data_IF_277887758855
#
_entry.id   IF_277887758855
#
_cell.length_a   1.000
_cell.length_b   1.000
_cell.length_c   1.000
_cell.angle_alpha   90.00
_cell.angle_beta   90.00
_cell.angle_gamma   90.00
#
_symmetry.space_group_name_H-M   'P 1'
#
loop_
_entity.id
_entity.type
_entity.pdbx_description
1 polymer ?
#
# COMPACT_ATOMS: atom_id res chain seq x y z
N UNK A 1 -47.25 -7.68 8.53
CA UNK A 1 -46.44 -6.36 9.23
C UNK A 1 -45.17 -7.24 9.95
N UNK A 2 -44.13 -7.18 9.55
CA UNK A 2 -43.16 -8.12 9.96
C UNK A 2 -41.93 -7.37 10.83
N UNK A 3 -41.88 -7.54 12.36
CA UNK A 3 -40.88 -6.81 12.73
C UNK A 3 -39.66 -7.08 12.35
N UNK A 4 -38.58 -5.78 11.93
CA UNK A 4 -37.58 -5.54 11.92
C UNK A 4 -36.38 -6.25 13.09
N UNK A 5 -36.03 -7.28 12.88
CA UNK A 5 -34.94 -7.65 13.58
C UNK A 5 -33.79 -6.81 13.73
N UNK A 6 -33.64 -6.10 14.31
CA UNK A 6 -32.18 -5.15 14.48
C UNK A 6 -30.98 -5.53 15.04
N UNK A 7 -29.95 -6.59 14.46
CA UNK A 7 -29.06 -7.11 14.30
C UNK A 7 -27.96 -5.94 15.21
N UNK A 8 -27.95 -5.92 16.30
CA UNK A 8 -26.00 -4.89 16.65
C UNK A 8 -24.61 -5.53 16.30
N UNK A 9 -24.34 -5.21 14.99
CA UNK A 9 -22.86 -4.89 14.67
C UNK A 9 -22.02 -5.20 15.81
N UNK A 10 -21.51 -6.45 16.09
CA UNK A 10 -19.96 -7.13 16.87
C UNK A 10 -19.20 -5.62 16.61
N UNK A 11 -19.03 -4.93 17.97
CA UNK A 11 -18.14 -3.97 17.98
C UNK A 11 -16.69 -4.69 18.18
N UNK A 12 -16.10 -4.62 16.90
CA UNK A 12 -14.53 -5.50 17.18
C UNK A 12 -13.67 -4.80 18.57
N UNK A 13 -12.72 -5.30 19.59
CA UNK A 13 -12.45 -5.23 20.11
C UNK A 13 -11.28 -4.36 19.76
N UNK A 14 -11.15 -2.87 20.39
CA UNK A 14 -10.31 -2.00 19.81
C UNK A 14 -8.94 -3.01 20.55
N UNK A 15 -7.89 -3.06 20.09
CA UNK A 15 -6.49 -3.74 20.52
C UNK A 15 -6.52 -2.37 21.61
N UNK A 16 -6.00 -2.35 22.83
CA UNK A 16 -5.29 -1.55 23.88
C UNK A 16 -3.69 -1.79 23.72
N UNK A 17 -3.02 -1.37 22.41
CA UNK A 17 -1.90 -1.12 22.10
C UNK A 17 -1.77 -0.12 21.19
N UNK A 18 -1.83 1.00 22.28
CA UNK A 18 -1.58 2.32 22.15
C UNK A 18 -0.78 3.12 22.00
N UNK A 19 0.47 2.32 22.98
CA UNK A 19 2.25 2.84 23.58
C UNK A 19 3.11 2.89 21.94
N UNK A 20 3.61 4.28 21.92
CA UNK A 20 4.92 4.36 20.68
C UNK A 20 3.88 4.90 19.55
N UNK A 21 3.32 5.91 19.42
CA UNK A 21 4.33 6.57 18.69
C UNK A 21 5.38 7.44 17.91
N UNK A 22 5.68 6.59 17.34
CA UNK A 22 6.99 6.72 15.83
C UNK A 22 6.79 6.16 15.06
N UNK A 23 6.79 4.42 15.09
CA UNK A 23 6.87 3.87 14.09
C UNK A 23 5.66 2.53 14.01
N UNK A 24 4.91 3.50 12.61
CA UNK A 24 3.74 2.55 11.86
C UNK A 24 4.28 1.41 11.02
N UNK A 25 5.36 1.18 11.69
CA UNK A 25 6.42 0.25 10.38
C UNK A 25 6.28 -1.48 10.93
N UNK A 26 5.67 -2.40 9.88
CA UNK A 26 6.16 -3.86 9.69
C UNK A 26 6.76 -4.47 9.27
N UNK A 27 7.59 -5.28 9.42
CA UNK A 27 8.24 -5.97 8.78
C UNK A 27 7.59 -7.32 8.14
N UNK A 28 7.86 -7.56 6.76
CA UNK A 28 6.95 -8.24 6.04
C UNK A 28 7.79 -9.12 5.32
N UNK A 29 8.15 -10.55 5.64
CA UNK A 29 9.20 -11.37 5.07
C UNK A 29 8.70 -11.90 3.19
N UNK A 30 9.58 -11.47 2.23
CA UNK A 30 8.47 -11.70 1.00
C UNK A 30 9.49 -12.14 0.07
N UNK A 31 9.31 -12.88 -1.44
CA UNK A 31 10.25 -13.68 -1.93
C UNK A 31 11.70 -12.71 -2.43
N UNK A 32 11.30 -11.66 -2.56
CA UNK A 32 13.11 -10.65 -2.43
C UNK A 32 13.69 -10.24 -1.09
N UNK A 33 13.39 -10.55 -0.52
CA UNK A 33 13.74 -10.36 1.36
C UNK A 33 12.53 -9.61 2.33
N UNK A 34 13.47 -9.90 3.48
CA UNK A 34 12.86 -8.69 4.51
C UNK A 34 12.32 -7.21 4.48
N UNK A 35 11.47 -7.25 4.06
CA UNK A 35 10.82 -5.82 3.71
C UNK A 35 10.33 -5.01 4.88
N UNK A 36 10.41 -3.73 5.43
CA UNK A 36 10.20 -2.66 6.16
C UNK A 36 8.89 -1.70 5.46
N UNK A 37 7.70 -1.98 5.91
CA UNK A 37 6.67 -1.29 5.26
C UNK A 37 5.78 -0.64 6.23
N UNK A 38 5.70 0.64 6.19
CA UNK A 38 5.07 1.75 6.57
C UNK A 38 3.90 2.40 6.08
N UNK A 39 2.59 2.44 6.73
CA UNK A 39 1.23 2.70 6.14
C UNK A 39 1.39 4.45 6.39
N UNK A 40 1.16 5.59 5.48
CA UNK A 40 1.32 6.87 5.41
C UNK A 40 -0.42 6.92 5.34
N UNK A 41 -0.55 7.85 6.24
CA UNK A 41 -2.14 8.81 5.73
C UNK A 41 -2.06 9.67 5.06
N UNK A 42 -3.16 10.16 3.95
CA UNK A 42 -3.32 10.88 3.37
C UNK A 42 -2.58 12.45 4.19
N UNK A 43 -3.38 12.88 5.25
CA UNK A 43 -2.26 13.82 5.40
C UNK A 43 -1.18 13.97 5.62
N UNK A 44 -0.01 13.12 5.34
CA UNK A 44 1.43 13.27 5.48
C UNK A 44 1.96 13.02 4.37
N UNK A 45 0.27 12.56 3.24
CA UNK A 45 1.44 12.66 1.46
C UNK A 45 1.42 13.74 1.21
N UNK A 46 2.43 14.62 0.82
CA UNK A 46 2.47 16.40 0.64
C UNK A 46 3.46 16.19 -0.74
N UNK A 47 3.77 15.13 -1.56
CA UNK A 47 3.84 15.27 -2.70
C UNK A 47 3.31 13.92 -3.76
N UNK A 48 3.18 14.10 -5.10
CA UNK A 48 2.59 12.81 -5.73
C UNK A 48 3.90 12.12 -5.76
N UNK A 49 3.91 10.71 -6.09
CA UNK A 49 5.09 9.78 -6.40
C UNK A 49 4.21 8.44 -7.20
N UNK A 50 5.24 8.13 -7.67
CA UNK A 50 5.02 6.82 -8.99
C UNK A 50 5.00 5.12 -8.34
N UNK A 51 3.75 4.72 -8.70
CA UNK A 51 3.57 3.62 -8.07
C UNK A 51 4.42 2.54 -9.07
N UNK A 52 5.19 1.81 -8.14
CA UNK A 52 5.96 0.17 -9.08
C UNK A 52 4.98 -0.54 -9.50
N UNK A 53 3.96 -1.16 -9.13
CA UNK A 53 2.81 -2.21 -9.52
C UNK A 53 1.94 -1.53 -10.22
N UNK A 54 1.93 -0.90 -10.26
CA UNK A 54 1.15 -0.08 -11.27
C UNK A 54 1.56 0.86 -12.30
N UNK A 55 2.66 1.35 -12.08
CA UNK A 55 2.89 2.94 -12.84
C UNK A 55 1.75 3.69 -13.10
N UNK A 56 1.62 3.92 -11.81
CA UNK A 56 0.44 5.05 -11.69
C UNK A 56 0.67 6.12 -10.58
N UNK A 57 0.71 7.40 -10.82
CA UNK A 57 0.95 8.78 -9.84
C UNK A 57 -0.10 8.01 -8.63
N UNK A 58 0.75 8.65 -7.49
CA UNK A 58 -0.11 8.60 -6.42
C UNK A 58 -0.68 9.84 -5.66
N UNK A 59 -1.61 10.76 -5.83
CA UNK A 59 -1.83 12.22 -5.66
C UNK A 59 -1.20 12.14 -4.33
N UNK A 60 -0.89 13.64 -4.18
CA UNK A 60 -0.86 14.32 -3.06
C UNK A 60 -2.46 13.32 -2.11
N UNK A 61 -2.30 14.09 -0.71
CA UNK A 61 -3.29 13.32 0.29
C UNK A 61 -4.19 12.42 0.36
N UNK A 62 -3.40 11.24 -0.73
CA UNK A 62 -3.88 9.81 -0.74
C UNK A 62 -3.80 8.81 0.04
N UNK A 63 -3.84 8.42 0.82
CA UNK A 63 -3.49 6.91 1.88
C UNK A 63 -2.69 5.85 1.50
N UNK A 64 -1.72 5.82 1.46
CA UNK A 64 -0.98 4.57 0.61
C UNK A 64 0.51 3.94 1.35
N UNK A 65 1.00 3.40 0.70
CA UNK A 65 2.30 2.52 1.93
C UNK A 65 3.63 2.77 1.05
N UNK A 66 4.45 2.86 2.06
CA UNK A 66 5.90 2.89 1.63
C UNK A 66 6.72 1.55 1.94
N UNK A 67 7.35 1.41 1.10
CA UNK A 67 8.17 -0.27 1.57
C UNK A 67 9.76 -0.23 1.15
N UNK A 68 10.41 -0.79 1.46
CA UNK A 68 12.26 -1.03 1.23
C UNK A 68 12.24 -2.11 1.39
N UNK A 69 13.46 -2.68 1.64
CA UNK A 69 13.90 -3.95 1.91
C UNK A 69 14.50 -3.72 3.19
N UNK A 70 14.86 -4.15 4.23
CA UNK A 70 15.63 -4.02 5.22
C UNK A 70 17.29 -3.93 5.08
N UNK A 71 17.61 -3.26 5.93
CA UNK A 71 18.82 -2.44 5.31
C UNK A 71 19.12 -1.30 4.69
N UNK A 72 18.07 -1.11 3.43
CA UNK A 72 18.12 -0.39 2.66
C UNK A 72 17.01 1.06 2.38
N UNK A 73 17.22 2.15 3.51
CA UNK A 73 16.10 3.06 3.57
C UNK A 73 15.84 4.12 2.65
N UNK A 74 16.86 4.38 1.69
CA UNK A 74 17.10 5.17 0.70
C UNK A 74 15.90 4.61 0.22
N UNK A 75 16.44 3.24 -0.33
CA UNK A 75 15.31 2.75 -1.41
C UNK A 75 13.74 2.48 -1.34
N UNK A 76 13.26 3.62 -0.55
CA UNK A 76 11.62 3.52 -0.09
C UNK A 76 11.22 3.80 -1.52
N UNK A 77 10.10 3.10 -1.37
CA UNK A 77 9.26 3.04 -2.55
C UNK A 77 7.60 2.97 -2.38
N UNK A 78 7.19 4.04 -2.89
CA UNK A 78 5.55 4.21 -2.76
C UNK A 78 4.52 3.20 -3.87
N UNK A 79 3.83 2.73 -2.74
CA UNK A 79 2.93 1.91 -3.48
C UNK A 79 1.50 2.21 -3.19
N UNK A 80 0.65 2.12 -4.17
CA UNK A 80 -0.75 1.99 -3.54
C UNK A 80 -1.39 0.92 -2.73
N UNK A 81 -1.85 0.99 -1.68
CA UNK A 81 -2.43 0.22 -0.53
C UNK A 81 -2.45 -1.06 -1.69
N UNK A 82 -3.93 -1.23 -2.54
CA UNK A 82 -4.05 -2.65 -3.43
C UNK A 82 -3.17 -2.82 -4.11
N UNK A 83 -1.83 -2.51 -4.57
CA UNK A 83 -0.81 -2.40 -5.67
C UNK A 83 0.25 -3.12 -4.50
N UNK A 84 0.02 -2.50 -3.02
CA UNK A 84 1.16 -3.42 -2.38
C UNK A 84 0.65 -4.96 -1.42
N UNK A 85 -0.80 -5.28 -1.39
CA UNK A 85 -1.45 -6.11 -1.47
C UNK A 85 -1.20 -7.14 -2.42
N UNK A 86 -1.06 -6.85 -3.84
CA UNK A 86 -1.42 -7.57 -4.34
C UNK A 86 0.69 -7.75 -5.35
N UNK A 87 1.55 -7.15 -4.91
CA UNK A 87 3.17 -6.91 -5.36
C UNK A 87 3.05 -7.86 -6.50
N UNK A 88 3.66 -9.00 -6.08
CA UNK A 88 4.05 -10.02 -6.81
C UNK A 88 3.28 -10.46 -8.13
N UNK A 89 1.95 -10.36 -8.35
CA UNK A 89 1.47 -10.15 -9.19
C UNK A 89 0.90 -9.05 -10.19
N UNK A 90 1.46 -7.65 -9.21
CA UNK A 90 0.87 -6.40 -9.93
C UNK A 90 2.15 -6.06 -10.90
N UNK A 91 2.58 -5.42 -11.98
CA UNK A 91 3.19 -5.07 -12.65
C UNK A 91 2.97 -4.00 -14.09
N UNK A 92 3.34 -2.93 -14.18
CA UNK A 92 2.98 -1.74 -14.10
C UNK A 92 2.59 -2.64 -16.17
N UNK A 93 1.31 -1.98 -16.74
CA UNK A 93 1.59 -2.73 -18.33
C UNK A 93 2.00 -1.89 -18.96
N UNK A 94 3.12 -2.74 -19.42
CA UNK A 94 4.24 -2.09 -20.61
C UNK A 94 3.00 -2.85 -21.98
N UNK A 95 2.32 -1.10 -22.40
CA UNK A 95 1.42 -0.67 -23.53
C UNK A 95 2.57 -1.23 -24.46
N UNK A 96 3.42 -2.45 -25.14
CA UNK A 96 3.74 -2.38 -25.99
C UNK A 96 2.91 -2.33 -27.61
N UNK A 97 3.25 -1.12 -27.99
CA UNK A 97 2.65 -0.52 -29.27
C UNK A 97 2.29 -1.46 -29.59
N UNK A 98 1.09 -1.83 -30.28
CA UNK A 98 0.25 -2.76 -30.75
C UNK A 98 1.04 -2.21 -32.72
N UNK A 99 1.66 -1.06 -32.63
CA UNK A 99 2.00 -0.42 -34.04
C UNK A 99 3.74 -1.00 -33.44
N UNK A 100 4.43 -0.94 -32.71
CA UNK A 100 5.92 -0.88 -33.16
C UNK A 100 6.42 -1.27 -34.24
N UNK A 101 7.12 -0.62 -35.23
CA UNK A 101 7.96 -1.01 -36.35
C UNK A 101 8.57 -2.41 -36.19
N UNK A 102 8.32 -3.40 -36.66
CA UNK A 102 9.12 -4.59 -37.73
C UNK A 102 10.02 -4.20 -38.27
N UNK A 103 11.25 -3.61 -37.71
CA UNK A 103 12.42 -3.66 -38.32
C UNK A 103 13.26 -4.73 -37.91
#
# INVERSE_FOLDING_TARGET
MSPRKNYPKNKRPKSEDRDIATSNQVFEEHAEGLYVVRKITGSTSNKPYRCPGCDQMIPMATPHTVAWLDGDEEGRRHWHNACWAKRGNRKPRTERTRNAPRY
#
